data_IF_920524826853
#
_entry.id   IF_920524826853
#
_cell.length_a   1.000
_cell.length_b   1.000
_cell.length_c   1.000
_cell.angle_alpha   90.00
_cell.angle_beta   90.00
_cell.angle_gamma   90.00
#
_symmetry.space_group_name_H-M   'P 1'
#
loop_
_entity.id
_entity.type
_entity.pdbx_description
1 polymer ?
#
# COMPACT_ATOMS: atom_id res chain seq x y z
N UNK A 1 13.48 -20.79 5.47
CA UNK A 1 13.19 -20.33 4.03
C UNK A 1 14.86 -20.21 3.67
N UNK A 2 15.45 -21.76 2.63
CA UNK A 2 16.54 -21.10 1.79
C UNK A 2 16.53 -20.05 0.92
N UNK A 3 16.31 -19.13 0.89
CA UNK A 3 16.66 -17.95 -0.64
C UNK A 3 17.39 -18.34 -1.60
N UNK A 4 18.75 -19.20 -1.15
CA UNK A 4 19.45 -19.39 -2.11
C UNK A 4 19.24 -20.33 -3.16
N UNK A 5 18.33 -21.24 -2.83
CA UNK A 5 17.95 -22.95 -3.30
C UNK A 5 16.68 -21.82 -4.04
N UNK A 6 15.48 -21.20 -3.62
CA UNK A 6 14.86 -20.27 -4.70
C UNK A 6 15.42 -19.83 -5.77
N UNK A 7 16.22 -18.62 -5.34
CA UNK A 7 17.43 -18.06 -6.71
C UNK A 7 17.98 -18.85 -7.46
N UNK A 8 18.45 -20.06 -7.39
CA UNK A 8 19.07 -21.17 -8.37
C UNK A 8 17.77 -21.75 -9.04
N UNK A 9 16.74 -22.33 -8.78
CA UNK A 9 15.35 -23.00 -9.07
C UNK A 9 14.97 -21.85 -9.87
N UNK A 10 14.76 -20.72 -9.29
CA UNK A 10 14.25 -19.47 -10.34
C UNK A 10 15.05 -18.86 -11.78
N UNK A 11 16.37 -19.75 -11.57
CA UNK A 11 17.36 -18.83 -12.53
C UNK A 11 17.68 -17.40 -12.99
N UNK A 12 17.44 -17.00 -11.08
CA UNK A 12 18.12 -15.56 -10.53
C UNK A 12 19.22 -15.84 -10.16
N UNK A 13 20.06 -16.18 -10.28
CA UNK A 13 21.69 -16.31 -10.08
C UNK A 13 22.41 -15.32 -11.16
N UNK A 14 22.44 -14.81 -12.42
CA UNK A 14 23.00 -13.61 -12.35
C UNK A 14 22.39 -12.46 -12.08
N UNK A 15 21.96 -11.77 -11.52
CA UNK A 15 21.25 -10.62 -11.19
C UNK A 15 21.30 -9.88 -9.95
N UNK A 16 21.62 -8.88 -9.20
CA UNK A 16 21.63 -8.42 -7.74
C UNK A 16 20.21 -8.59 -7.29
N UNK A 17 20.41 -8.89 -6.29
CA UNK A 17 19.16 -8.98 -5.87
C UNK A 17 19.17 -8.96 -3.74
N UNK A 18 17.83 -8.25 -3.41
CA UNK A 18 18.23 -7.82 -1.93
C UNK A 18 17.13 -8.62 -1.47
N UNK A 19 17.30 -8.51 -0.32
CA UNK A 19 16.04 -8.78 0.61
C UNK A 19 15.16 -7.60 1.28
N UNK A 20 13.75 -7.51 1.10
CA UNK A 20 13.17 -6.50 1.84
C UNK A 20 12.20 -6.40 2.78
N UNK A 21 10.98 -5.47 2.96
CA UNK A 21 9.97 -5.67 3.34
C UNK A 21 10.27 -5.91 5.12
N UNK A 22 8.78 -6.69 5.43
CA UNK A 22 8.75 -7.11 6.88
C UNK A 22 10.00 -7.41 7.54
N UNK A 23 10.43 -8.81 7.10
CA UNK A 23 11.37 -9.50 7.44
C UNK A 23 12.80 -8.96 7.08
N UNK A 24 13.14 -7.84 6.80
CA UNK A 24 14.59 -6.97 6.95
C UNK A 24 14.39 -5.56 8.11
N UNK A 25 12.64 -5.42 7.84
CA UNK A 25 12.65 -4.82 9.00
C UNK A 25 12.55 -5.07 10.91
N UNK A 26 12.81 -6.39 10.59
CA UNK A 26 12.52 -7.13 12.41
C UNK A 26 11.28 -6.87 13.09
N UNK A 27 10.07 -6.54 11.88
CA UNK A 27 9.01 -6.09 12.92
C UNK A 27 7.49 -7.21 11.98
N UNK A 28 8.25 -8.25 11.39
CA UNK A 28 7.21 -9.11 10.55
C UNK A 28 6.43 -9.86 11.36
N UNK A 29 4.89 -10.08 10.63
CA UNK A 29 4.07 -11.22 11.44
C UNK A 29 4.25 -12.62 10.45
N UNK A 30 4.04 -13.85 11.26
CA UNK A 30 4.34 -15.09 10.62
C UNK A 30 3.66 -15.47 9.00
N UNK A 31 2.62 -14.06 8.61
CA UNK A 31 1.58 -14.19 7.62
C UNK A 31 2.55 -13.40 6.81
N UNK A 32 3.70 -12.55 7.08
CA UNK A 32 4.54 -11.78 5.68
C UNK A 32 5.30 -12.71 4.78
N UNK A 33 4.79 -12.51 4.23
CA UNK A 33 5.68 -12.89 2.33
C UNK A 33 7.29 -12.40 2.92
N UNK A 34 7.93 -13.79 1.90
CA UNK A 34 9.32 -12.75 1.53
C UNK A 34 9.71 -11.90 0.48
N UNK A 35 9.82 -10.52 0.64
CA UNK A 35 9.79 -9.61 -0.24
C UNK A 35 11.20 -9.49 -0.84
N UNK A 36 10.91 -10.38 -2.56
CA UNK A 36 12.72 -10.24 -3.07
C UNK A 36 12.80 -9.45 -4.16
N UNK A 37 13.84 -8.59 -4.62
CA UNK A 37 14.10 -7.67 -5.31
C UNK A 37 14.78 -7.94 -5.94
N UNK A 38 14.25 -8.67 -7.45
CA UNK A 38 15.58 -8.38 -8.45
C UNK A 38 15.63 -7.15 -9.50
N UNK A 39 17.32 -6.99 -9.59
CA UNK A 39 17.63 -6.33 -10.54
C UNK A 39 17.89 -6.66 -11.78
N UNK A 40 17.08 -7.31 -12.62
CA UNK A 40 16.98 -7.65 -13.77
C UNK A 40 16.28 -6.49 -15.39
N UNK A 41 16.01 -5.12 -14.93
CA UNK A 41 15.42 -4.47 -15.77
C UNK A 41 13.98 -4.33 -16.19
N UNK A 42 13.79 -6.23 -15.60
CA UNK A 42 12.34 -6.22 -16.49
C UNK A 42 11.06 -5.26 -15.91
N UNK A 43 10.46 -4.95 -16.28
CA UNK A 43 9.37 -4.20 -16.20
C UNK A 43 8.31 -4.99 -16.10
N UNK A 44 7.69 -5.71 -16.01
CA UNK A 44 6.98 -6.78 -15.47
C UNK A 44 6.35 -6.68 -14.23
N UNK A 45 4.97 -6.57 -13.96
CA UNK A 45 4.68 -6.80 -12.72
C UNK A 45 4.93 -8.09 -12.00
N UNK A 46 5.02 -7.60 -10.37
CA UNK A 46 5.65 -8.44 -9.25
C UNK A 46 5.07 -9.70 -9.12
N UNK A 47 5.35 -10.99 -9.02
CA UNK A 47 4.85 -11.87 -8.91
C UNK A 47 4.75 -12.50 -7.51
N UNK A 48 4.01 -13.81 -7.34
CA UNK A 48 4.11 -13.98 -5.47
C UNK A 48 4.14 -15.87 -6.26
N UNK A 49 4.80 -16.33 -5.36
CA UNK A 49 5.37 -17.76 -6.17
C UNK A 49 5.45 -18.48 -4.38
N UNK A 50 5.08 -19.84 -4.39
CA UNK A 50 4.89 -19.99 -3.32
C UNK A 50 6.45 -20.91 -3.60
N UNK A 51 6.93 -21.44 -2.39
CA UNK A 51 8.28 -22.19 -2.16
C UNK A 51 8.43 -22.80 -0.72
N UNK A 52 8.57 -24.01 -0.37
CA UNK A 52 9.12 -24.43 0.53
C UNK A 52 8.38 -23.75 1.64
N UNK A 53 6.79 -24.34 1.89
CA UNK A 53 5.59 -23.76 2.73
C UNK A 53 5.45 -22.09 2.46
N UNK A 54 6.01 -21.34 2.14
CA UNK A 54 6.39 -19.89 2.36
C UNK A 54 5.96 -19.37 1.32
N UNK A 55 5.60 -18.01 0.87
CA UNK A 55 5.17 -17.35 -0.35
C UNK A 55 6.52 -16.05 -0.18
N UNK A 56 6.55 -16.09 -1.57
CA UNK A 56 7.79 -14.87 -1.98
C UNK A 56 7.07 -14.24 -2.81
N UNK A 57 7.31 -13.04 -2.78
CA UNK A 57 6.94 -11.94 -3.82
C UNK A 57 8.30 -11.28 -4.86
N UNK A 58 7.93 -11.42 -6.01
CA UNK A 58 9.61 -11.12 -6.48
C UNK A 58 9.27 -10.22 -7.47
N UNK A 59 9.73 -8.63 -7.00
CA UNK A 59 9.95 -7.41 -7.73
C UNK A 59 10.88 -7.52 -8.71
N UNK A 60 10.42 -6.92 -9.97
CA UNK A 60 11.57 -6.81 -10.97
C UNK A 60 11.73 -5.48 -10.49
N UNK A 61 12.99 -5.45 -10.65
CA UNK A 61 13.87 -3.58 -10.13
C UNK A 61 14.41 -3.40 -11.32
N UNK A 62 15.15 -2.06 -11.74
CA UNK A 62 16.18 -1.37 -12.12
C UNK A 62 16.79 -0.40 -11.09
N UNK A 63 18.17 -1.06 -11.60
CA UNK A 63 18.85 0.19 -10.75
C UNK A 63 19.23 1.51 -10.87
N UNK A 64 18.77 1.54 -12.26
CA UNK A 64 17.86 3.23 -12.74
C UNK A 64 16.87 3.54 -12.44
N UNK A 65 16.33 3.28 -10.99
CA UNK A 65 15.27 3.79 -10.48
C UNK A 65 15.14 4.99 -10.29
N UNK A 66 14.15 6.01 -10.32
CA UNK A 66 13.94 7.43 -10.01
C UNK A 66 13.35 7.73 -9.21
N UNK A 67 11.63 7.01 -9.30
CA UNK A 67 10.43 7.08 -8.43
C UNK A 67 11.08 6.56 -7.14
N UNK A 68 10.48 7.90 -6.46
CA UNK A 68 10.74 7.92 -4.56
C UNK A 68 9.83 6.75 -4.07
N UNK A 69 9.20 6.63 -4.31
CA UNK A 69 7.79 5.17 -3.64
C UNK A 69 8.89 4.05 -3.28
N UNK A 70 9.27 3.70 -5.32
CA UNK A 70 10.16 2.35 -4.92
C UNK A 70 11.65 2.41 -4.83
N UNK A 71 12.13 3.59 -4.93
CA UNK A 71 13.31 4.03 -4.30
C UNK A 71 13.43 3.72 -2.73
N UNK A 72 12.42 3.66 -2.27
CA UNK A 72 11.91 3.77 -0.41
C UNK A 72 11.60 2.34 -0.04
N UNK A 73 11.13 1.13 -1.37
CA UNK A 73 11.45 -0.01 -1.21
C UNK A 73 12.63 -0.78 -1.23
N UNK A 74 13.40 -0.15 -1.76
CA UNK A 74 14.75 -0.66 -1.96
C UNK A 74 15.79 -0.32 -0.44
N UNK A 75 15.06 0.78 0.39
CA UNK A 75 15.50 0.94 1.53
C UNK A 75 16.14 0.16 2.55
N UNK A 76 17.12 0.21 2.87
CA UNK A 76 17.86 -1.02 3.77
C UNK A 76 17.25 -2.65 3.40
N UNK A 77 18.10 -2.63 2.36
CA UNK A 77 17.30 -4.62 1.67
C UNK A 77 18.95 -5.36 2.24
N UNK A 78 18.52 -6.23 2.72
CA UNK A 78 19.49 -7.15 2.82
C UNK A 78 20.00 -7.71 1.83
N UNK A 79 21.52 -7.49 1.27
CA UNK A 79 22.01 -8.17 0.06
C UNK A 79 22.33 -9.69 0.21
N UNK A 80 21.32 -10.16 -0.91
CA UNK A 80 21.73 -11.64 -1.06
C UNK A 80 23.02 -11.94 -2.16
N UNK A 81 22.72 -11.18 -2.88
CA UNK A 81 23.79 -11.51 -4.37
C UNK A 81 24.01 -9.92 -4.94
N UNK A 82 25.38 -9.38 -5.25
CA UNK A 82 25.76 -8.35 -5.77
C UNK A 82 27.38 -8.50 -5.81
N UNK A 83 27.57 -9.40 -7.50
CA UNK A 83 28.65 -9.74 -7.46
C UNK A 83 29.62 -8.86 -8.18
N UNK A 84 28.93 -7.66 -8.94
CA UNK A 84 29.43 -6.15 -9.09
C UNK A 84 29.11 -4.77 -8.39
N UNK A 85 29.04 -5.25 -7.18
CA UNK A 85 28.79 -4.07 -6.52
C UNK A 85 27.60 -3.10 -6.71
N UNK A 86 26.95 -2.97 -7.57
CA UNK A 86 26.14 -1.98 -8.24
C UNK A 86 24.84 -1.70 -7.40
N UNK A 87 24.50 -2.87 -6.70
CA UNK A 87 22.95 -2.90 -5.77
C UNK A 87 23.62 -2.06 -4.35
N UNK A 88 24.88 -2.47 -3.85
CA UNK A 88 25.64 -2.10 -2.83
C UNK A 88 25.85 -0.11 -3.12
N UNK A 89 26.37 0.07 -4.21
CA UNK A 89 26.20 1.71 -4.54
C UNK A 89 25.09 2.29 -4.47
N UNK A 90 24.03 1.38 -5.06
CA UNK A 90 22.61 2.19 -5.21
C UNK A 90 22.02 2.09 -4.03
N UNK A 91 21.90 1.49 -2.95
CA UNK A 91 21.78 1.48 -1.62
C UNK A 91 22.46 2.32 -0.80
N UNK A 92 23.92 2.61 -0.76
CA UNK A 92 24.40 4.17 -0.32
C UNK A 92 24.05 5.18 -0.93
N UNK A 93 23.55 4.89 -2.05
CA UNK A 93 23.17 6.26 -2.64
C UNK A 93 21.72 6.70 -1.98
N UNK A 94 20.54 5.41 -1.72
CA UNK A 94 19.39 5.99 -1.50
C UNK A 94 19.77 5.64 0.24
N UNK A 95 20.48 5.49 0.95
CA UNK A 95 20.42 5.92 2.39
C UNK A 95 21.07 7.39 2.36
N UNK A 96 22.18 7.72 1.67
CA UNK A 96 22.31 9.25 1.58
C UNK A 96 21.16 9.89 1.08
N UNK A 97 19.95 9.83 0.87
CA UNK A 97 19.14 10.75 0.27
C UNK A 97 17.28 9.82 1.15
N UNK A 98 17.87 9.52 1.94
CA UNK A 98 16.77 8.71 2.61
C UNK A 98 15.92 9.92 3.06
N UNK A 99 16.19 10.75 3.68
CA UNK A 99 15.26 11.93 4.61
C UNK A 99 14.12 12.69 3.45
N UNK A 100 15.07 12.83 2.44
CA UNK A 100 14.66 13.84 1.02
C UNK A 100 13.24 12.83 0.21
N UNK A 101 14.02 11.55 0.49
CA UNK A 101 12.89 10.57 -0.16
C UNK A 101 11.97 10.30 0.72
N UNK A 102 11.75 10.07 1.45
CA UNK A 102 10.22 9.95 2.52
C UNK A 102 9.92 11.66 2.53
N UNK A 103 10.53 12.76 2.46
CA UNK A 103 9.80 14.39 2.11
C UNK A 103 9.02 13.85 1.43
N UNK A 104 9.61 13.87 0.30
CA UNK A 104 9.56 13.54 -1.67
C UNK A 104 7.97 12.69 -1.36
N UNK A 105 8.10 11.46 -1.10
CA UNK A 105 6.86 10.39 -1.29
C UNK A 105 5.57 10.89 -0.17
N UNK A 106 6.22 11.51 1.01
CA UNK A 106 5.27 12.16 1.70
C UNK A 106 4.03 13.39 0.88
N UNK A 107 4.53 14.29 0.42
CA UNK A 107 4.51 15.29 -0.04
C UNK A 107 3.36 15.05 -1.70
N UNK A 108 3.92 13.97 -2.05
CA UNK A 108 3.47 13.51 -3.35
C UNK A 108 2.24 12.46 -2.93
N UNK A 109 2.36 11.70 -2.20
CA UNK A 109 0.87 11.35 -1.01
C UNK A 109 -0.15 12.32 -0.93
N UNK A 110 0.48 13.29 -0.42
CA UNK A 110 -0.24 14.32 -0.10
C UNK A 110 -1.36 14.87 -1.39
N UNK A 111 -0.83 15.14 -2.09
CA UNK A 111 -1.08 15.54 -3.61
C UNK A 111 -2.26 14.65 -4.08
N UNK A 112 -1.65 13.34 -4.00
CA UNK A 112 -2.77 12.31 -4.22
C UNK A 112 -4.29 12.34 -3.74
N UNK A 113 -3.69 12.28 -2.30
CA UNK A 113 -4.81 12.68 -1.25
C UNK A 113 -6.07 13.73 -1.49
N UNK A 114 -5.74 15.17 -1.96
CA UNK A 114 -6.10 15.75 -2.57
C UNK A 114 -6.69 15.87 -3.84
N UNK A 115 -6.18 15.41 -4.82
CA UNK A 115 -6.86 14.68 -6.22
C UNK A 115 -7.93 13.73 -5.79
N UNK A 116 -7.61 12.69 -5.18
CA UNK A 116 -8.79 12.02 -5.05
C UNK A 116 -9.87 12.61 -4.32
N UNK A 117 -9.52 13.43 -3.09
CA UNK A 117 -10.70 14.52 -2.89
C UNK A 117 -11.79 15.19 -3.79
N UNK A 118 -10.58 16.09 -5.19
CA UNK A 118 -11.35 16.83 -5.66
C UNK A 118 -12.28 15.71 -7.09
N UNK A 119 -11.54 14.12 -7.29
CA UNK A 119 -12.11 13.60 -7.62
C UNK A 119 -13.45 12.71 -7.31
N UNK A 120 -13.94 12.85 -5.70
CA UNK A 120 -14.79 12.94 -4.84
C UNK A 120 -15.81 13.66 -4.72
N UNK A 121 -15.37 14.41 -5.02
CA UNK A 121 -16.51 16.41 -4.85
C UNK A 121 -17.03 16.06 -6.39
N UNK A 122 -16.38 16.27 -7.82
CA UNK A 122 -16.88 15.52 -9.44
C UNK A 122 -17.74 15.25 -9.29
N UNK A 123 -17.42 13.20 -8.74
CA UNK A 123 -17.95 12.62 -8.68
C UNK A 123 -19.52 12.34 -8.16
N UNK A 124 -19.22 13.21 -6.56
CA UNK A 124 -20.75 13.68 -5.96
C UNK A 124 -21.95 14.41 -7.08
N UNK A 125 -21.35 15.31 -7.63
CA UNK A 125 -21.92 16.69 -8.62
C UNK A 125 -22.40 15.44 -9.68
N UNK A 126 -21.91 14.63 -10.69
CA UNK A 126 -22.27 13.77 -11.71
C UNK A 126 -22.92 12.61 -11.35
N UNK A 127 -22.92 12.27 -10.24
CA UNK A 127 -23.68 10.65 -10.06
C UNK A 127 -23.08 9.65 -10.05
N UNK A 128 -21.55 9.93 -10.55
CA UNK A 128 -20.90 9.30 -10.50
C UNK A 128 -20.53 7.91 -9.27
N UNK A 129 -21.04 6.73 -9.50
CA UNK A 129 -20.78 5.65 -9.03
C UNK A 129 -19.72 5.34 -8.11
N UNK A 130 -18.66 5.77 -8.75
CA UNK A 130 -17.21 5.02 -8.40
C UNK A 130 -16.75 6.33 -7.27
N UNK A 131 -17.59 7.74 -6.89
CA UNK A 131 -17.37 8.68 -5.59
C UNK A 131 -17.12 8.02 -4.22
N UNK A 132 -17.44 7.07 -3.73
CA UNK A 132 -17.08 6.59 -2.48
C UNK A 132 -15.60 5.80 -2.46
N UNK A 133 -15.23 4.95 -3.61
CA UNK A 133 -14.28 4.31 -3.72
C UNK A 133 -12.64 5.86 -4.18
N UNK A 134 -13.23 7.09 -4.59
CA UNK A 134 -12.41 7.44 -4.68
C UNK A 134 -11.99 8.65 -3.31
N UNK A 135 -12.99 8.56 -2.31
CA UNK A 135 -12.84 8.97 -0.98
C UNK A 135 -11.88 7.89 -0.21
N UNK A 136 -11.87 6.64 -0.48
CA UNK A 136 -11.29 5.76 0.06
C UNK A 136 -10.07 5.90 -0.01
N UNK A 137 -9.34 6.10 -1.63
CA UNK A 137 -7.87 6.59 -1.90
C UNK A 137 -7.80 7.37 -1.02
N UNK A 138 -8.81 8.69 -1.07
CA UNK A 138 -7.87 10.16 -0.53
C UNK A 138 -7.68 9.65 0.60
N UNK A 139 -8.14 8.96 1.80
CA UNK A 139 -7.99 8.43 2.89
C UNK A 139 -6.73 7.33 3.43
N UNK A 140 -6.43 6.72 2.16
CA UNK A 140 -5.34 5.80 2.58
C UNK A 140 -4.24 7.00 1.68
N UNK A 141 -4.65 7.21 0.67
CA UNK A 141 -3.15 8.34 0.42
C UNK A 141 -3.13 9.15 1.23
N UNK A 142 -3.73 9.97 2.06
CA UNK A 142 -3.45 10.84 3.47
C UNK A 142 -2.61 9.70 4.37
N UNK A 143 -2.89 8.91 4.99
CA UNK A 143 -2.30 7.66 5.71
C UNK A 143 -0.92 7.43 5.19
N UNK A 144 -0.61 7.25 3.82
CA UNK A 144 0.85 7.27 3.36
C UNK A 144 1.79 8.63 3.28
N UNK A 145 0.45 9.37 3.07
CA UNK A 145 1.87 10.75 3.69
C UNK A 145 2.34 10.34 5.03
N UNK A 146 1.30 10.40 5.90
CA UNK A 146 1.62 10.77 7.57
C UNK A 146 2.40 9.41 7.81
N UNK A 147 2.75 8.23 7.44
CA UNK A 147 3.69 7.16 7.42
C UNK A 147 4.84 7.81 6.63
N UNK A 148 5.08 8.44 5.65
CA UNK A 148 6.19 8.77 5.03
C UNK A 148 6.81 10.25 6.29
N UNK A 149 6.25 10.85 6.82
CA UNK A 149 6.26 11.98 7.39
C UNK A 149 7.12 11.35 8.73
N UNK A 150 6.52 10.21 9.38
CA UNK A 150 7.42 9.53 10.25
C UNK A 150 8.14 8.92 9.73
N UNK A 151 9.00 8.43 8.53
CA UNK A 151 9.43 7.41 8.39
C UNK A 151 9.65 6.17 8.66
N UNK A 152 8.44 5.85 8.42
CA UNK A 152 7.80 4.39 8.57
C UNK A 152 7.58 3.93 7.01
N UNK A 153 8.05 2.62 6.77
CA UNK A 153 7.92 2.38 5.53
C UNK A 153 6.56 1.89 4.83
N UNK A 154 6.28 1.92 4.29
CA UNK A 154 4.76 1.76 3.68
C UNK A 154 4.61 0.15 3.75
N UNK A 155 3.89 -0.93 4.44
CA UNK A 155 3.84 -1.85 4.55
C UNK A 155 2.30 -2.36 5.01
N UNK A 156 1.24 -2.27 3.91
CA UNK A 156 -0.32 -2.45 3.60
C UNK A 156 -0.29 -3.71 5.78
N UNK A 157 0.33 -4.66 5.26
CA UNK A 157 0.17 -5.45 6.81
C UNK A 157 0.11 -4.48 8.10
N UNK A 158 1.20 -3.73 7.83
CA UNK A 158 1.61 -3.09 9.75
C UNK A 158 0.76 -1.53 9.78
N UNK A 159 0.79 -1.29 8.64
CA UNK A 159 0.43 0.30 8.31
C UNK A 159 -0.36 1.02 9.15
N UNK A 160 -1.92 0.23 9.50
CA UNK A 160 -2.64 0.61 10.95
C UNK A 160 -1.94 0.85 12.20
N UNK A 161 -1.46 -0.65 12.70
CA UNK A 161 -0.87 -0.45 13.58
C UNK A 161 0.78 0.39 14.05
N UNK A 162 1.49 0.72 12.52
CA UNK A 162 2.21 1.71 12.90
C UNK A 162 1.22 3.29 13.23
N UNK A 163 0.45 3.69 12.15
CA UNK A 163 -0.53 4.59 12.57
C UNK A 163 -0.45 5.02 14.00
N UNK A 164 -1.33 4.05 14.48
CA UNK A 164 -1.69 4.04 15.89
C UNK A 164 -0.12 4.50 17.28
N UNK A 165 0.83 3.79 16.73
CA UNK A 165 1.85 4.24 17.63
C UNK A 165 2.95 5.48 17.15
N UNK A 166 2.96 6.17 16.34
CA UNK A 166 3.50 7.92 15.89
C UNK A 166 2.82 8.21 17.41
N UNK A 167 4.21 8.95 17.47
CA UNK A 167 4.29 9.94 18.57
C UNK A 167 3.42 11.45 17.71
N UNK A 168 2.33 11.80 19.45
CA UNK A 168 1.72 12.99 19.28
C UNK A 168 2.73 14.26 18.44
N UNK A 169 2.51 14.82 17.20
CA UNK A 169 3.00 15.99 16.73
C UNK A 169 1.65 17.18 16.09
N UNK A 170 2.07 17.74 15.25
CA UNK A 170 0.88 18.98 15.19
C UNK A 170 0.41 17.95 13.50
N UNK A 171 1.00 17.10 12.91
CA UNK A 171 0.52 16.40 11.60
C UNK A 171 -0.11 15.07 12.16
N UNK A 172 0.72 14.26 13.34
CA UNK A 172 0.03 12.86 13.96
C UNK A 172 -1.33 13.19 14.14
N UNK A 173 -1.68 14.50 14.98
CA UNK A 173 -3.00 15.01 15.43
C UNK A 173 -4.17 14.56 14.42
N UNK A 174 -3.86 14.32 13.00
CA UNK A 174 -4.68 13.87 11.92
C UNK A 174 -5.44 12.66 11.59
N UNK A 175 -4.58 11.68 12.57
CA UNK A 175 -4.50 10.61 12.35
C UNK A 175 -5.84 10.00 12.80
N UNK A 176 -7.04 10.47 14.02
CA UNK A 176 -7.96 9.77 14.30
C UNK A 176 -8.96 10.17 13.12
N UNK A 177 -9.16 11.21 13.07
CA UNK A 177 -10.07 11.83 11.32
C UNK A 177 -10.06 10.72 10.57
N UNK A 178 -8.42 10.80 10.07
CA UNK A 178 -8.25 9.62 8.74
C UNK A 178 -9.53 8.65 9.27
N UNK A 179 -8.69 7.59 10.79
CA UNK A 179 -9.36 5.83 10.41
C UNK A 179 -10.78 6.61 10.55
N UNK A 180 -11.28 7.73 10.98
CA UNK A 180 -12.83 7.65 11.28
C UNK A 180 -13.39 7.46 9.73
N UNK A 181 -12.43 8.12 8.98
CA UNK A 181 -13.27 8.22 7.66
C UNK A 181 -12.69 6.76 6.41
N UNK A 182 -12.21 6.18 7.33
CA UNK A 182 -11.86 5.18 6.74
C UNK A 182 -12.84 3.89 7.37
N UNK A 183 -13.15 4.12 8.37
CA UNK A 183 -14.04 3.23 8.96
C UNK A 183 -14.38 1.92 9.51
N UNK A 184 -12.86 2.22 9.57
CA UNK A 184 -12.15 0.72 10.51
C UNK A 184 -12.75 0.00 11.69
N UNK A 185 -13.71 0.68 12.41
CA UNK A 185 -14.68 0.42 13.68
C UNK A 185 -15.78 -0.75 13.17
N UNK A 186 -16.00 -0.68 11.99
CA UNK A 186 -16.66 -1.23 10.92
C UNK A 186 -16.57 -2.66 10.77
N UNK A 187 -15.31 -3.12 10.81
CA UNK A 187 -14.63 -4.39 11.22
C UNK A 187 -15.34 -5.68 11.73
N UNK A 188 -15.85 -6.83 11.39
CA UNK A 188 -16.90 -7.41 11.89
C UNK A 188 -16.31 -8.97 10.93
N UNK A 189 -16.23 -10.07 11.49
CA UNK A 189 -15.43 -11.45 10.83
C UNK A 189 -16.71 -11.65 9.56
N UNK A 190 -17.90 -11.25 9.25
CA UNK A 190 -18.53 -11.51 8.65
C UNK A 190 -18.39 -10.81 7.38
N UNK A 191 -18.20 -9.01 7.81
CA UNK A 191 -17.96 -8.30 6.79
C UNK A 191 -16.40 -8.36 6.03
N UNK A 192 -15.84 -8.56 6.67
CA UNK A 192 -14.15 -8.93 6.33
C UNK A 192 -14.41 -10.41 5.68
N UNK A 193 -14.92 -11.52 5.77
CA UNK A 193 -15.23 -12.78 4.65
C UNK A 193 -15.35 -12.24 3.20
N UNK A 194 -16.38 -11.18 3.61
CA UNK A 194 -17.52 -10.72 1.93
C UNK A 194 -15.84 -9.61 1.47
N UNK A 195 -15.75 -8.96 2.41
CA UNK A 195 -14.71 -7.91 1.21
C UNK A 195 -13.47 -9.29 1.07
N UNK A 196 -12.86 -10.08 1.55
CA UNK A 196 -11.76 -11.12 1.55
C UNK A 196 -12.36 -11.24 -0.28
N UNK A 197 -13.67 -12.35 -0.41
CA UNK A 197 -13.85 -12.97 -1.94
C UNK A 197 -13.74 -11.55 -2.31
N UNK A 198 -14.36 -10.53 -2.79
CA UNK A 198 -14.47 -9.61 -3.70
C UNK A 198 -12.82 -8.75 -3.83
N UNK A 199 -12.26 -8.67 -2.42
CA UNK A 199 -10.55 -7.86 -2.90
C UNK A 199 -9.48 -9.00 -3.66
N UNK A 200 -10.17 -10.47 -3.29
CA UNK A 200 -8.89 -11.74 -4.17
C UNK A 200 -9.87 -11.58 -5.53
N UNK A 201 -11.10 -11.40 -5.80
CA UNK A 201 -11.62 -11.00 -7.77
C UNK A 201 -11.21 -10.32 -7.70
N UNK A 202 -11.46 -8.92 -7.37
CA UNK A 202 -10.70 -7.85 -7.75
C UNK A 202 -9.08 -8.09 -8.03
N UNK A 203 -8.46 -8.52 -7.15
CA UNK A 203 -6.81 -8.32 -7.18
C UNK A 203 -6.84 -9.30 -8.60
N UNK A 204 -7.23 -10.87 -8.63
CA UNK A 204 -6.76 -11.54 -9.55
C UNK A 204 -7.43 -10.73 -10.81
N UNK A 205 -8.22 -9.61 -11.07
CA UNK A 205 -9.02 -9.19 -12.38
C UNK A 205 -7.62 -8.20 -12.78
N UNK A 206 -7.35 -7.56 -11.84
CA UNK A 206 -6.59 -6.42 -12.03
C UNK A 206 -4.91 -7.18 -12.32
N UNK A 207 -4.38 -7.74 -11.47
CA UNK A 207 -2.77 -8.25 -10.92
C UNK A 207 -2.31 -8.95 -11.72
N UNK A 208 -3.30 -10.27 -12.01
CA UNK A 208 -2.80 -11.47 -12.56
C UNK A 208 -1.72 -11.89 -12.06
N UNK A 209 -0.94 -12.27 -10.66
CA UNK A 209 0.16 -12.71 -10.51
C UNK A 209 -0.11 -13.70 -9.37
N UNK A 210 -1.04 -13.94 -9.23
CA UNK A 210 -1.16 -15.13 -7.81
C UNK A 210 -1.48 -14.66 -6.81
N UNK A 211 -1.87 -13.06 -5.88
CA UNK A 211 -2.15 -12.51 -5.06
C UNK A 211 -3.06 -13.22 -4.08
N UNK A 212 -3.90 -13.62 -4.76
CA UNK A 212 -5.20 -14.13 -3.81
C UNK A 212 -4.54 -15.21 -2.65
N UNK A 213 -3.47 -15.84 -3.13
CA UNK A 213 -3.25 -16.89 -1.91
C UNK A 213 -2.78 -16.38 -0.88
N UNK A 214 -1.85 -15.01 -0.95
CA UNK A 214 -1.21 -13.89 0.04
C UNK A 214 -2.35 -13.04 0.96
N UNK A 215 -3.16 -12.61 0.14
CA UNK A 215 -4.39 -11.82 0.35
C UNK A 215 -4.79 -12.83 2.05
N UNK A 216 -5.33 -14.25 1.02
CA UNK A 216 -5.99 -14.91 2.23
C UNK A 216 -5.18 -15.94 3.39
N UNK A 217 -3.87 -15.62 3.36
CA UNK A 217 -2.61 -16.05 4.16
C UNK A 217 -2.69 -14.91 5.36
N UNK A 218 -2.75 -13.71 4.87
CA UNK A 218 -2.69 -12.42 5.91
C UNK A 218 -4.29 -12.78 6.32
N UNK A 219 -5.25 -12.72 5.34
CA UNK A 219 -6.36 -12.30 6.55
C UNK A 219 -6.81 -13.51 7.45
N UNK A 220 -6.26 -15.04 7.29
CA UNK A 220 -6.25 -15.68 8.29
C UNK A 220 -5.51 -15.35 9.52
N UNK A 221 -3.92 -15.32 9.55
CA UNK A 221 -3.88 -14.48 10.25
C UNK A 221 -4.61 -12.92 11.17
N UNK A 222 -4.84 -12.17 10.64
CA UNK A 222 -5.48 -11.43 11.73
C UNK A 222 -6.88 -11.58 11.99
N UNK A 223 -7.69 -12.58 11.87
CA UNK A 223 -8.68 -13.51 12.30
C UNK A 223 -8.03 -14.06 13.34
N UNK A 224 -7.31 -14.98 13.15
CA UNK A 224 -7.02 -15.70 14.43
C UNK A 224 -5.99 -14.88 15.29
N UNK A 225 -5.50 -13.96 15.10
CA UNK A 225 -5.14 -13.17 16.04
C UNK A 225 -6.02 -11.99 16.71
N UNK A 226 -6.99 -11.78 16.45
CA UNK A 226 -8.68 -10.67 16.63
C UNK A 226 -8.25 -9.04 16.51
N UNK A 227 -7.06 -9.24 14.99
CA UNK A 227 -6.62 -7.84 14.36
C UNK A 227 -7.74 -7.72 13.29
N UNK A 228 -8.89 -7.52 13.71
CA UNK A 228 -10.26 -6.92 12.88
C UNK A 228 -9.95 -6.05 11.91
N UNK A 229 -9.47 -4.75 12.72
CA UNK A 229 -9.19 -3.26 12.21
C UNK A 229 -7.94 -3.42 11.24
N UNK A 230 -7.26 -3.95 11.82
CA UNK A 230 -5.84 -4.21 10.78
C UNK A 230 -6.03 -4.66 9.49
N UNK A 231 -6.88 -5.69 9.77
CA UNK A 231 -7.29 -7.07 8.50
C UNK A 231 -8.31 -5.63 7.56
N UNK A 232 -9.30 -5.04 7.83
CA UNK A 232 -9.63 -4.14 7.22
C UNK A 232 -9.05 -2.91 6.55
N UNK A 233 -7.73 -2.76 6.97
CA UNK A 233 -7.21 -1.76 6.92
C UNK A 233 -6.37 -2.28 5.23
N UNK A 234 -6.16 -3.13 5.96
CA UNK A 234 -5.09 -3.99 4.80
C UNK A 234 -5.37 -4.74 3.56
N UNK A 235 -6.94 -5.10 3.51
CA UNK A 235 -7.73 -5.30 2.31
C UNK A 235 -8.05 -4.09 1.71
N UNK A 236 -8.56 -3.32 2.32
CA UNK A 236 -9.24 -2.05 1.87
C UNK A 236 -7.56 -1.20 1.40
N UNK A 237 -6.86 -1.09 1.40
CA UNK A 237 -4.89 -0.57 1.28
C UNK A 237 -4.73 -1.15 -0.11
N UNK A 238 -5.19 -2.75 -0.33
CA UNK A 238 -4.88 -3.78 -1.65
C UNK A 238 -5.71 -3.03 -2.75
N UNK A 239 -7.04 -3.01 -2.53
CA UNK A 239 -7.94 -2.54 -3.20
C UNK A 239 -7.83 -0.56 -3.96
N UNK A 240 -7.23 -0.07 -3.12
CA UNK A 240 -6.82 1.16 -3.22
C UNK A 240 -5.48 0.85 -4.20
N UNK A 241 -4.49 0.19 -3.80
CA UNK A 241 -3.68 0.39 -4.84
C UNK A 241 -4.05 -0.47 -6.33
N UNK A 242 -4.77 -1.27 -6.16
CA UNK A 242 -5.30 -1.80 -7.74
C UNK A 242 -6.53 -1.12 -8.47
N UNK A 243 -7.62 -0.25 -7.62
CA UNK A 243 -8.31 0.73 -8.19
C UNK A 243 -7.36 1.94 -9.12
N UNK A 244 -6.47 2.25 -8.60
CA UNK A 244 -5.38 3.39 -8.95
C UNK A 244 -5.13 2.71 -10.22
N UNK A 245 -4.33 1.44 -10.36
CA UNK A 245 -3.82 0.93 -11.35
C UNK A 245 -5.14 0.63 -12.79
N UNK A 246 -6.30 0.59 -12.61
CA UNK A 246 -7.41 0.99 -13.69
C UNK A 246 -8.14 2.22 -13.69
N UNK A 247 -7.60 3.19 -13.02
CA UNK A 247 -8.50 4.45 -13.04
C UNK A 247 -8.65 5.14 -13.90
N UNK A 248 -7.90 5.04 -15.41
CA UNK A 248 -8.13 5.53 -16.46
C UNK A 248 -9.32 4.47 -17.45
N UNK A 249 -9.15 3.04 -17.36
CA UNK A 249 -10.33 2.72 -17.78
C UNK A 249 -12.13 2.21 -17.08
N UNK A 250 -11.74 2.95 -15.51
CA UNK A 250 -13.39 2.96 -15.16
C UNK A 250 -14.48 2.87 -15.61
N UNK A 251 -14.20 3.90 -16.43
CA UNK A 251 -15.79 4.72 -17.45
C UNK A 251 -16.35 3.39 -18.39
N UNK A 252 -15.17 2.44 -18.55
CA UNK A 252 -16.00 1.16 -19.46
C UNK A 252 -15.74 0.12 -18.81
N UNK A 253 -15.82 0.41 -17.77
CA UNK A 253 -15.83 -0.67 -17.04
C UNK A 253 -17.04 -1.37 -15.37
N UNK A 254 -18.11 0.00 -15.65
CA UNK A 254 -18.88 0.30 -14.41
C UNK A 254 -19.46 -0.97 -13.59
N UNK A 255 -19.39 -2.17 -14.36
CA UNK A 255 -20.03 -3.36 -13.70
C UNK A 255 -18.97 -3.55 -12.78
N UNK A 256 -17.65 -3.19 -12.54
CA UNK A 256 -17.00 -3.17 -11.54
C UNK A 256 -17.18 -2.29 -10.04
N UNK A 257 -18.12 -2.05 -9.86
CA UNK A 257 -18.88 -1.23 -8.96
C UNK A 257 -19.44 -2.06 -7.77
N UNK A 258 -19.96 -3.52 -8.65
CA UNK A 258 -20.85 -4.64 -7.78
C UNK A 258 -19.84 -5.46 -7.28
N UNK A 259 -18.33 -5.04 -7.61
CA UNK A 259 -17.18 -5.73 -6.38
C UNK A 259 -16.75 -5.01 -5.82
N UNK A 260 -16.74 -3.66 -6.25
CA UNK A 260 -16.02 -3.21 -5.40
C UNK A 260 -16.55 -2.03 -4.12
N UNK A 261 -17.93 -2.30 -4.62
CA UNK A 261 -19.22 -1.80 -3.40
C UNK A 261 -18.95 -2.32 -2.18
N UNK A 262 -18.59 -3.80 -2.08
CA UNK A 262 -17.75 -4.70 -1.00
C UNK A 262 -16.57 -4.91 -0.75
N UNK A 263 -15.80 -4.50 -1.51
CA UNK A 263 -14.12 -4.56 -1.28
C UNK A 263 -13.73 -3.42 -0.14
N UNK A 264 -14.47 -2.40 -1.19
CA UNK A 264 -14.11 -1.11 -0.51
C UNK A 264 -15.31 -0.44 1.01
N UNK A 265 -15.85 -1.22 1.34
CA UNK A 265 -17.18 -1.42 2.42
C UNK A 265 -17.53 0.43 2.15
N UNK A 266 -18.45 0.84 0.90
CA UNK A 266 -17.98 1.55 0.46
C UNK A 266 -19.81 2.65 0.97
N UNK A 267 -19.87 3.89 1.52
CA UNK A 267 -20.44 4.29 1.58
C UNK A 267 -21.33 4.66 0.50
N UNK A 268 -22.93 4.82 0.96
CA UNK A 268 -23.43 5.10 -0.29
C UNK A 268 -24.20 6.69 0.21
N UNK A 269 -24.14 7.10 0.96
CA UNK A 269 -24.56 8.42 1.77
C UNK A 269 -23.73 10.07 1.42
N UNK A 270 -24.25 10.42 0.23
CA UNK A 270 -23.55 11.46 -0.47
C UNK A 270 -23.23 12.75 0.45
N UNK A 271 -24.44 12.96 1.74
CA UNK A 271 -23.69 13.96 2.43
C UNK A 271 -22.96 13.32 3.80
N UNK A 272 -22.70 12.19 4.04
CA UNK A 272 -21.74 11.75 4.38
C UNK A 272 -20.26 11.24 3.76
N UNK A 273 -20.36 10.83 2.77
CA UNK A 273 -19.29 11.37 1.54
C UNK A 273 -18.77 12.50 1.62
N UNK A 274 -19.38 13.73 1.64
CA UNK A 274 -18.84 15.03 1.43
C UNK A 274 -18.26 15.65 2.65
N UNK A 275 -18.85 15.10 4.53
CA UNK A 275 -17.98 15.53 5.14
C UNK A 275 -16.79 14.38 5.17
N UNK A 276 -16.47 13.44 4.72
CA UNK A 276 -15.44 12.80 5.00
C UNK A 276 -14.53 13.91 4.39
N UNK A 277 -14.77 13.70 2.85
CA UNK A 277 -14.12 14.87 1.95
C UNK A 277 -13.48 15.78 2.45
N UNK A 278 -14.33 16.34 3.38
CA UNK A 278 -13.90 18.07 4.02
C UNK A 278 -13.11 17.55 5.09
N UNK A 279 -13.17 16.64 5.69
CA UNK A 279 -12.29 15.96 6.76
C UNK A 279 -10.87 16.11 6.58
N UNK A 280 -10.79 15.03 5.16
CA UNK A 280 -9.35 14.91 4.55
C UNK A 280 -8.53 16.05 3.77
N UNK A 281 -9.69 16.94 3.17
CA UNK A 281 -9.13 17.93 2.89
C UNK A 281 -8.58 18.79 3.63
N UNK A 282 -9.57 19.71 4.47
CA UNK A 282 -9.08 20.36 5.39
C UNK A 282 -7.42 19.40 6.35
N UNK A 283 -7.32 18.21 6.68
CA UNK A 283 -5.88 17.40 7.56
C UNK A 283 -5.73 17.60 6.27
N UNK A 284 -5.44 17.60 5.06
CA UNK A 284 -4.02 17.85 3.63
C UNK A 284 -3.92 19.22 4.15
N UNK A 285 -5.00 20.36 3.90
CA UNK A 285 -4.38 21.64 4.17
C UNK A 285 -3.35 21.98 5.23
N UNK A 286 -3.84 21.68 6.40
CA UNK A 286 -3.44 22.00 7.68
C UNK A 286 -2.08 21.41 7.88
N UNK A 287 -1.85 20.06 7.19
CA UNK A 287 -0.55 19.58 6.86
C UNK A 287 0.48 20.37 5.97
N UNK A 288 -0.28 20.76 4.87
CA UNK A 288 0.56 21.87 4.07
C UNK A 288 1.46 22.71 4.61
N UNK A 289 0.43 23.90 5.29
CA UNK A 289 0.46 24.84 6.49
C UNK A 289 2.11 24.89 6.89
N UNK A 290 1.32 23.52 7.69
CA UNK A 290 2.56 23.36 8.94
C UNK A 290 4.29 22.79 7.94
N UNK A 291 4.14 22.26 6.74
CA UNK A 291 5.18 22.02 6.33
C UNK A 291 5.82 23.26 5.39
N UNK A 292 4.59 24.60 4.81
CA UNK A 292 5.29 25.45 4.56
C UNK A 292 6.00 26.81 5.44
N UNK A 293 5.89 26.47 6.68
CA UNK A 293 6.49 26.87 7.96
C UNK A 293 7.90 26.38 8.33
N UNK A 294 8.20 24.90 7.60
CA UNK A 294 9.74 24.91 8.45
C UNK A 294 10.16 24.55 7.49
#
# INVERSE_FOLDING_TARGET
MDLKKFIEAQGLTDFPIGLGGCRTAGCFFDSCDYDLMVFDENSSDKQIIAFDDSLITVHHCSLSETNTKKLLQYDKLDVLQDDSWNLKILLSTISGKRDSLFSDSAKNSLIESLFCCQKTKDAIQTDDIFAACWQKCASYYLADSLSSFNHSPSSPSHALNSLRKFKKSSINNHISGILGTIGIERATPTLLDRMLKSTIGFSDLVEKNNHSQLIQQKYDYFLKNSMLSDCYFYLVCLNKENFIKIKDTLNREQDLIHILKIAFDIEADSNLLQQYVETIQTSCNDILEIISKT
#
